data_IF_574401426825
#
_entry.id   IF_574401426825
#
_cell.length_a   1.000
_cell.length_b   1.000
_cell.length_c   1.000
_cell.angle_alpha   90.00
_cell.angle_beta   90.00
_cell.angle_gamma   90.00
#
_symmetry.space_group_name_H-M   'P 1'
#
loop_
_entity.id
_entity.type
_entity.pdbx_description
1 polymer ?
#
# COMPACT_ATOMS: atom_id res chain seq x y z
N UNK A 1 18.87 5.87 3.52
CA UNK A 1 18.50 4.68 3.72
C UNK A 1 17.01 4.85 4.08
N UNK A 2 16.00 4.61 2.49
CA UNK A 2 15.19 4.10 1.93
C UNK A 2 13.98 3.04 2.96
N UNK A 3 12.82 3.56 3.39
CA UNK A 3 11.93 2.22 3.72
C UNK A 3 11.54 1.30 2.70
N UNK A 4 11.71 0.43 4.10
CA UNK A 4 11.63 -0.58 2.88
C UNK A 4 10.44 -1.14 3.15
N UNK A 5 9.66 -2.04 1.61
CA UNK A 5 8.61 -2.78 1.45
C UNK A 5 8.14 -3.55 1.32
N UNK A 6 7.23 -4.22 1.63
CA UNK A 6 6.45 -5.96 2.06
C UNK A 6 5.57 -5.62 0.72
N UNK A 7 5.32 -5.94 -0.35
CA UNK A 7 4.34 -5.97 -1.12
C UNK A 7 3.44 -7.57 -1.42
N UNK A 8 2.07 -7.52 -0.54
CA UNK A 8 1.23 -8.80 -1.09
C UNK A 8 0.48 -8.34 -1.95
N UNK A 9 0.34 -9.35 -3.02
CA UNK A 9 -0.90 -9.34 -4.08
C UNK A 9 -1.22 -10.53 -4.10
N UNK A 10 -2.64 -10.76 -4.65
CA UNK A 10 -3.52 -11.68 -5.19
C UNK A 10 -3.18 -11.84 -6.65
N UNK A 11 -2.31 -10.88 -7.45
CA UNK A 11 -2.19 -11.15 -8.76
C UNK A 11 -0.77 -11.29 -9.01
N UNK A 12 -0.03 -12.80 -9.79
CA UNK A 12 1.82 -12.69 -9.17
C UNK A 12 1.88 -11.52 -10.68
N UNK A 13 1.02 -11.70 -12.11
CA UNK A 13 1.18 -10.76 -13.14
C UNK A 13 1.75 -8.94 -12.55
N UNK A 14 0.28 -8.85 -11.95
CA UNK A 14 0.65 -7.70 -11.33
C UNK A 14 1.96 -7.30 -10.08
N UNK A 15 2.01 -8.55 -9.12
CA UNK A 15 2.93 -8.33 -8.70
C UNK A 15 4.62 -8.12 -9.18
N UNK A 16 4.68 -9.23 -10.14
CA UNK A 16 5.74 -8.93 -11.24
C UNK A 16 6.34 -7.69 -11.78
N UNK A 17 5.34 -6.98 -12.50
CA UNK A 17 5.28 -5.47 -12.86
C UNK A 17 5.62 -4.30 -11.37
N UNK A 18 4.92 -4.55 -10.30
CA UNK A 18 5.07 -3.96 -9.31
C UNK A 18 6.69 -3.97 -8.88
N UNK A 19 7.03 -5.11 -8.60
CA UNK A 19 8.47 -5.33 -8.65
C UNK A 19 9.82 -4.84 -9.08
N UNK A 20 9.11 -4.90 -10.43
CA UNK A 20 10.66 -4.49 -11.51
C UNK A 20 10.24 -2.79 -11.66
N UNK A 21 9.18 -2.14 -10.88
CA UNK A 21 9.36 -0.86 -11.43
C UNK A 21 9.77 -0.56 -9.72
N UNK A 22 9.67 -0.92 -8.59
CA UNK A 22 10.21 -0.94 -7.17
C UNK A 22 11.96 -0.62 -7.45
N UNK A 23 12.68 -1.98 -8.02
CA UNK A 23 13.92 -2.43 -8.59
C UNK A 23 14.19 -0.91 -9.25
N UNK A 24 13.52 -0.31 -10.79
CA UNK A 24 14.09 0.64 -11.16
C UNK A 24 14.14 1.95 -10.40
N UNK A 25 13.45 2.34 -9.74
CA UNK A 25 12.92 3.55 -8.62
C UNK A 25 14.08 3.32 -7.53
N UNK A 26 14.87 2.24 -7.32
CA UNK A 26 15.88 1.68 -6.22
C UNK A 26 14.84 1.85 -4.85
N UNK A 27 13.45 1.59 -4.61
CA UNK A 27 13.02 0.81 -3.60
C UNK A 27 13.26 -0.34 -3.02
N UNK A 28 14.07 -0.78 -1.54
CA UNK A 28 13.75 -2.01 -1.32
C UNK A 28 12.50 -2.86 -0.80
N UNK A 29 12.42 -3.84 -1.53
CA UNK A 29 11.14 -4.44 -1.54
C UNK A 29 11.04 -6.28 -1.46
N UNK A 30 10.30 -6.22 -0.76
CA UNK A 30 9.87 -7.80 -0.84
C UNK A 30 8.43 -8.33 -1.25
N UNK A 31 8.56 -9.08 -2.44
CA UNK A 31 7.57 -9.38 -3.12
C UNK A 31 7.03 -11.00 -2.68
N UNK A 32 5.00 -11.20 -2.27
CA UNK A 32 4.57 -12.46 -1.90
C UNK A 32 3.61 -11.82 -2.92
N UNK A 33 3.52 -12.97 -3.66
CA UNK A 33 1.79 -13.86 -3.98
C UNK A 33 0.98 -14.08 -3.65
N UNK A 34 -0.41 -14.19 -2.95
CA UNK A 34 -1.02 -14.77 -1.86
C UNK A 34 -2.70 -14.49 -1.92
N UNK A 35 -2.84 -15.57 -2.57
CA UNK A 35 -4.59 -15.18 -2.35
C UNK A 35 -4.96 -14.39 -1.65
N UNK A 36 -5.90 -13.48 -1.67
CA UNK A 36 -6.65 -12.50 -1.16
C UNK A 36 -7.11 -13.00 0.03
N UNK A 37 -7.68 -14.20 0.46
CA UNK A 37 -8.21 -14.96 1.40
C UNK A 37 -7.63 -15.28 2.29
N UNK A 38 -6.27 -15.63 1.78
CA UNK A 38 -5.13 -16.29 2.62
C UNK A 38 -4.49 -15.26 3.28
N UNK A 39 -4.31 -13.72 2.90
CA UNK A 39 -3.27 -12.73 3.38
C UNK A 39 -3.57 -12.69 4.48
N UNK A 40 -4.66 -12.51 5.06
CA UNK A 40 -4.80 -12.62 6.69
C UNK A 40 -3.82 -13.16 7.46
N UNK A 41 -3.48 -14.51 7.21
CA UNK A 41 -3.09 -15.20 7.59
C UNK A 41 -1.46 -15.19 7.78
N UNK A 42 -1.21 -14.84 6.53
CA UNK A 42 0.18 -14.71 6.29
C UNK A 42 0.94 -13.34 7.18
N UNK A 43 0.23 -12.50 6.90
CA UNK A 43 0.62 -10.90 6.73
C UNK A 43 1.36 -10.85 8.48
N UNK A 44 0.75 -11.24 9.25
CA UNK A 44 1.71 -10.94 10.78
C UNK A 44 2.65 -11.83 10.88
N UNK A 45 3.40 -12.93 10.08
CA UNK A 45 4.21 -13.26 10.13
C UNK A 45 5.24 -12.87 9.23
N UNK A 46 4.85 -12.63 8.32
CA UNK A 46 5.43 -11.93 7.10
C UNK A 46 6.13 -10.34 7.55
N UNK A 47 5.24 -9.75 8.57
CA UNK A 47 5.68 -8.28 9.06
C UNK A 47 6.96 -8.44 10.02
N UNK A 48 6.62 -9.86 11.19
CA UNK A 48 7.71 -9.95 12.18
C UNK A 48 9.29 -10.70 11.48
N UNK A 49 9.02 -11.30 10.64
CA UNK A 49 10.33 -11.51 9.76
C UNK A 49 10.83 -10.62 9.17
N UNK A 50 10.47 -9.60 7.73
CA UNK A 50 10.93 -8.75 6.89
C UNK A 50 10.85 -7.10 7.83
N UNK A 51 10.33 -7.16 8.95
CA UNK A 51 10.35 -5.63 9.65
C UNK A 51 9.87 -4.34 8.44
N UNK A 52 8.79 -4.33 7.69
CA UNK A 52 8.79 -3.48 6.67
C UNK A 52 8.66 -1.98 7.50
N UNK A 53 8.43 -0.81 6.87
CA UNK A 53 8.26 0.56 6.72
C UNK A 53 6.82 0.18 6.24
N UNK A 54 6.76 -0.05 5.28
CA UNK A 54 5.61 0.35 4.00
C UNK A 54 5.31 -0.91 4.03
N UNK A 55 3.94 -1.42 3.82
CA UNK A 55 3.20 -2.75 3.73
C UNK A 55 2.09 -2.58 2.73
N UNK A 56 1.71 -3.26 1.52
CA UNK A 56 1.26 -2.77 0.37
C UNK A 56 -0.08 -4.26 0.47
N UNK A 57 -1.09 -4.23 0.41
CA UNK A 57 -1.83 -5.09 0.32
C UNK A 57 -2.80 -5.00 -1.07
N UNK A 58 -2.35 -5.56 -1.73
CA UNK A 58 -3.34 -5.36 -3.51
C UNK A 58 -3.80 -6.76 -3.79
N UNK A 59 -4.64 -6.57 -4.91
CA UNK A 59 -5.14 -8.02 -5.72
C UNK A 59 -5.70 -7.47 -6.63
N UNK A 60 -7.74 -8.42 -6.61
CA UNK A 60 -8.69 -8.13 -7.07
C UNK A 60 -9.60 -7.81 -6.25
N UNK A 61 -10.31 -7.28 -6.58
CA UNK A 61 -11.98 -6.68 -6.68
C UNK A 61 -12.47 -5.98 -7.39
N UNK A 62 -13.82 -5.99 -7.21
CA UNK A 62 -15.47 -5.80 -7.87
C UNK A 62 -16.36 -5.40 -6.78
N UNK A 63 -16.69 -4.31 -7.35
CA UNK A 63 -18.08 -4.09 -6.80
C UNK A 63 -19.38 -4.95 -7.61
N UNK A 64 -20.54 -5.24 -6.71
CA UNK A 64 -21.20 -6.06 -7.42
C UNK A 64 -22.85 -5.34 -6.78
N UNK A 65 -23.23 -4.51 -7.62
CA UNK A 65 -24.43 -3.67 -7.31
C UNK A 65 -25.94 -4.41 -6.93
N UNK A 66 -25.93 -6.23 -7.33
CA UNK A 66 -26.87 -7.30 -7.09
C UNK A 66 -26.19 -7.65 -5.57
N UNK A 67 -25.37 -7.37 -4.95
CA UNK A 67 -25.30 -7.94 -3.82
C UNK A 67 -25.44 -6.76 -2.56
N UNK A 68 -25.92 -5.52 -2.93
CA UNK A 68 -25.91 -4.50 -1.67
C UNK A 68 -25.46 -3.08 -2.72
N UNK A 69 -26.03 -2.35 -1.47
CA UNK A 69 -24.90 -1.04 -2.18
C UNK A 69 -23.88 -0.63 -1.58
N UNK A 70 -23.40 0.26 -2.53
CA UNK A 70 -22.25 0.86 -2.38
C UNK A 70 -21.49 1.29 -1.04
N UNK A 71 -22.24 0.89 -0.02
CA UNK A 71 -21.31 1.01 1.81
C UNK A 71 -21.76 -0.14 2.00
N UNK A 72 -22.06 -1.01 1.45
CA UNK A 72 -22.36 -2.55 1.55
C UNK A 72 -20.82 -3.02 1.38
N UNK A 73 -20.16 -3.43 2.41
CA UNK A 73 -19.00 -4.15 2.23
C UNK A 73 -19.21 -5.18 1.61
N UNK A 74 -20.42 -6.00 1.99
CA UNK A 74 -20.40 -7.32 1.58
C UNK A 74 -21.16 -7.53 -0.36
N UNK A 75 -21.15 -6.12 -0.48
CA UNK A 75 -21.29 -6.12 -2.02
C UNK A 75 -19.94 -6.39 -2.88
N UNK A 76 -18.87 -6.16 -2.36
CA UNK A 76 -17.57 -6.20 -2.60
C UNK A 76 -17.10 -7.66 -2.34
N UNK A 77 -15.88 -7.79 -3.95
CA UNK A 77 -15.78 -9.47 -4.41
C UNK A 77 -14.41 -10.07 -2.75
N UNK A 78 -14.01 -9.04 -2.98
CA UNK A 78 -12.14 -9.17 -1.80
C UNK A 78 -12.28 -8.00 -0.42
N UNK A 79 -12.54 -6.76 -0.87
CA UNK A 79 -12.54 -5.74 0.46
C UNK A 79 -12.70 -6.40 2.09
N UNK A 80 -13.66 -7.15 1.87
CA UNK A 80 -13.51 -7.70 3.23
C UNK A 80 -12.51 -8.53 3.93
N UNK A 81 -11.76 -9.38 3.29
CA UNK A 81 -10.56 -9.78 3.13
C UNK A 81 -9.42 -8.90 3.28
N UNK A 82 -9.24 -7.55 2.31
CA UNK A 82 -8.42 -6.70 2.54
C UNK A 82 -8.33 -6.23 3.90
N UNK A 83 -9.89 -5.39 4.27
CA UNK A 83 -9.99 -4.92 5.53
C UNK A 83 -9.51 -5.95 6.59
N UNK A 84 -9.69 -7.40 6.65
CA UNK A 84 -9.22 -8.12 7.59
C UNK A 84 -7.64 -7.91 7.69
N UNK A 85 -6.58 -8.63 6.66
CA UNK A 85 -5.43 -8.04 6.64
C UNK A 85 -4.79 -7.03 7.35
N UNK A 86 -5.64 -5.76 6.79
CA UNK A 86 -5.42 -4.72 7.28
C UNK A 86 -5.15 -4.34 8.70
N UNK A 87 -6.19 -4.90 9.24
CA UNK A 87 -6.62 -4.96 11.12
C UNK A 87 -5.42 -6.28 11.63
N UNK A 88 -4.92 -7.41 11.07
CA UNK A 88 -4.12 -8.46 11.09
C UNK A 88 -2.54 -7.55 11.76
N UNK A 89 -2.85 -6.88 10.21
CA UNK A 89 -0.93 -6.22 10.27
C UNK A 89 -1.37 -4.74 11.79
N UNK A 90 -2.64 -4.39 11.76
CA UNK A 90 -2.34 -3.26 12.80
C UNK A 90 -2.68 -4.13 14.24
N UNK A 91 -2.58 -5.20 14.35
CA UNK A 91 -2.22 -6.18 15.79
C UNK A 91 -1.17 -5.69 15.80
N UNK A 92 -0.35 -5.70 14.67
CA UNK A 92 1.33 -6.46 14.73
C UNK A 92 1.96 -4.49 14.99
N UNK A 93 1.68 -3.83 14.61
CA UNK A 93 2.14 -2.67 14.16
C UNK A 93 0.65 -1.69 15.02
N UNK A 94 0.14 -1.13 15.57
CA UNK A 94 -0.53 -0.47 15.54
C UNK A 94 -0.53 0.96 15.17
N UNK A 95 0.71 1.50 15.42
CA UNK A 95 0.92 3.19 14.81
C UNK A 95 0.97 3.16 13.77
N UNK A 96 0.21 4.32 13.04
CA UNK A 96 -0.03 4.43 11.92
C UNK A 96 1.74 5.31 11.26
N UNK A 97 1.94 5.67 11.31
CA UNK A 97 3.49 5.91 11.35
C UNK A 97 4.63 5.50 11.55
N UNK A 98 4.75 4.05 11.92
CA UNK A 98 5.61 3.30 11.98
C UNK A 98 5.54 1.90 11.03
N UNK A 99 3.96 1.75 10.70
CA UNK A 99 4.26 1.08 9.56
C UNK A 99 3.16 1.82 8.85
N UNK A 100 3.45 2.08 7.61
CA UNK A 100 2.53 2.52 6.50
C UNK A 100 1.62 1.35 5.13
N UNK A 101 0.48 1.73 5.66
CA UNK A 101 -0.06 0.93 4.78
C UNK A 101 -0.79 1.25 3.65
N UNK A 102 -0.43 0.97 2.36
CA UNK A 102 -1.35 1.14 1.40
C UNK A 102 -2.18 -0.17 0.84
N UNK A 103 -3.70 -0.43 0.83
CA UNK A 103 -4.88 -1.56 1.05
C UNK A 103 -5.09 -1.07 -0.44
N UNK A 104 -6.22 -2.10 -1.04
CA UNK A 104 -6.69 -2.50 -2.41
C UNK A 104 -6.45 -1.99 -3.72
N UNK A 105 -7.83 -2.75 -4.12
CA UNK A 105 -7.73 -2.97 -5.51
C UNK A 105 -8.47 -2.16 -6.34
N UNK A 106 -8.71 -2.48 -7.78
CA UNK A 106 -10.10 -2.10 -8.42
C UNK A 106 -11.32 -2.01 -7.84
N UNK A 107 -11.73 -1.17 -7.66
CA UNK A 107 -13.75 -0.80 -6.77
C UNK A 107 -13.52 -1.15 -5.64
N UNK A 108 -12.56 -1.39 -4.66
CA UNK A 108 -12.23 -1.56 -3.44
C UNK A 108 -13.15 -0.93 -2.62
N UNK A 109 -13.97 -1.41 -1.42
CA UNK A 109 -14.85 -0.52 -0.37
C UNK A 109 -13.49 0.53 0.40
N UNK A 110 -13.11 1.70 0.03
CA UNK A 110 -11.98 2.08 0.26
C UNK A 110 -12.25 3.23 1.55
N UNK A 111 -13.45 3.55 1.67
CA UNK A 111 -13.76 4.08 3.61
C UNK A 111 -13.66 2.61 4.89
N UNK A 112 -13.79 1.82 4.47
CA UNK A 112 -14.11 0.27 5.45
C UNK A 112 -12.23 0.12 5.58
N UNK A 113 -11.34 0.05 4.23
CA UNK A 113 -9.74 0.21 4.01
C UNK A 113 -9.05 1.42 5.12
N UNK A 114 -9.60 2.81 5.11
CA UNK A 114 -8.76 3.72 6.12
C UNK A 114 -9.74 3.26 7.30
N UNK A 115 -11.12 3.04 7.86
CA UNK A 115 -11.68 2.96 8.77
C UNK A 115 -10.47 1.25 9.40
N UNK A 116 -10.04 0.76 8.80
CA UNK A 116 -9.60 -0.65 9.33
C UNK A 116 -8.26 -0.05 9.70
N UNK A 117 -7.49 0.78 9.12
CA UNK A 117 -6.27 1.75 9.68
C UNK A 117 -5.45 1.60 8.40
N UNK A 118 -5.72 1.50 7.55
CA UNK A 118 -4.79 1.64 6.10
C UNK A 118 -4.67 3.40 5.83
N UNK A 119 -3.59 3.57 5.63
CA UNK A 119 -2.82 5.47 5.29
C UNK A 119 -3.69 5.67 3.91
N UNK A 120 -3.57 4.54 3.28
CA UNK A 120 -3.54 5.00 1.65
C UNK A 120 -4.45 3.61 1.50
N UNK A 121 -5.60 4.05 0.42
CA UNK A 121 -6.70 3.13 -0.14
C UNK A 121 -6.81 3.67 -1.09
N UNK A 122 -7.12 2.41 -2.14
CA UNK A 122 -7.77 2.59 -3.43
C UNK A 122 -9.24 2.46 -3.42
N UNK A 123 -9.71 3.69 -4.85
CA UNK A 123 -10.85 3.41 -5.38
C UNK A 123 -12.16 4.06 -4.42
N UNK A 124 -11.98 5.12 -3.82
CA UNK A 124 -12.80 6.30 -3.46
C UNK A 124 -14.15 6.31 -4.16
N UNK A 125 -14.06 6.64 -5.68
CA UNK A 125 -14.72 6.83 -6.55
C UNK A 125 -15.74 5.31 -7.16
N UNK A 126 -14.92 4.12 -6.38
CA UNK A 126 -15.15 2.72 -7.14
C UNK A 126 -14.96 2.53 -8.51
N UNK A 127 -13.95 2.84 -8.79
CA UNK A 127 -12.94 3.01 -10.44
C UNK A 127 -12.01 1.88 -10.77
N UNK A 128 -11.96 1.66 -11.73
CA UNK A 128 -10.31 1.14 -12.42
C UNK A 128 -9.31 1.46 -12.01
N UNK A 129 -8.15 1.19 -11.47
CA UNK A 129 -6.98 2.32 -10.47
C UNK A 129 -5.85 1.65 -11.95
N UNK A 130 -5.10 2.17 -12.12
CA UNK A 130 -3.79 1.75 -13.01
C UNK A 130 -3.15 0.76 -11.95
N UNK A 131 -2.21 -0.49 -12.28
CA UNK A 131 -1.71 -1.13 -11.61
C UNK A 131 -0.18 -0.39 -10.94
N UNK A 132 0.36 0.52 -11.44
CA UNK A 132 1.82 1.08 -11.02
C UNK A 132 1.34 2.35 -10.01
N UNK A 133 -0.09 2.45 -9.71
CA UNK A 133 -0.42 3.89 -9.12
C UNK A 133 -0.08 3.15 -7.71
N UNK A 134 -0.31 2.04 -7.00
CA UNK A 134 0.82 2.13 -5.72
C UNK A 134 2.22 1.83 -5.65
N UNK A 135 2.79 2.02 -6.73
CA UNK A 135 4.18 2.05 -6.93
C UNK A 135 4.59 3.20 -6.55
N UNK A 136 3.98 4.44 -7.48
CA UNK A 136 4.25 5.73 -7.13
C UNK A 136 3.81 6.38 -5.98
N UNK A 137 3.03 6.15 -5.00
CA UNK A 137 2.43 6.34 -3.67
C UNK A 137 3.40 6.08 -2.94
N UNK A 138 3.79 4.88 -3.03
CA UNK A 138 5.05 3.59 -2.19
C UNK A 138 6.71 4.25 -1.98
N UNK A 139 7.02 4.69 -3.57
CA UNK A 139 8.32 5.65 -3.62
C UNK A 139 8.33 6.79 -2.88
N UNK A 140 6.95 7.66 -3.31
CA UNK A 140 7.25 8.74 -2.48
C UNK A 140 7.17 8.85 -1.12
N UNK A 141 6.73 7.77 -0.30
CA UNK A 141 6.58 7.84 1.21
C UNK A 141 8.08 7.02 1.39
N UNK A 142 8.45 5.95 0.54
CA UNK A 142 10.05 5.56 0.53
C UNK A 142 11.44 6.54 0.92
N UNK A 143 10.74 7.29 0.26
CA UNK A 143 12.15 8.85 -0.51
C UNK A 143 11.84 9.84 0.62
N UNK A 144 10.71 10.24 1.00
CA UNK A 144 10.33 11.57 2.01
C UNK A 144 11.10 11.43 3.27
N UNK A 145 11.78 12.27 3.68
CA UNK A 145 12.12 12.24 5.15
C UNK A 145 11.15 12.21 6.03
N UNK A 146 11.58 10.85 7.36
CA UNK A 146 10.80 10.65 8.62
C UNK A 146 10.08 11.59 9.23
N UNK A 147 10.72 12.85 8.99
CA UNK A 147 10.16 14.41 9.59
C UNK A 147 9.24 15.31 8.70
N UNK A 148 9.52 14.57 7.43
CA UNK A 148 8.36 15.23 6.86
C UNK A 148 7.33 14.54 6.97
N UNK A 149 6.19 15.37 6.33
CA UNK A 149 4.63 15.56 6.24
C UNK A 149 4.44 15.13 4.61
N UNK A 150 3.61 14.29 4.35
CA UNK A 150 3.38 13.76 2.49
C UNK A 150 1.68 14.67 2.59
N UNK A 151 1.75 15.58 1.62
CA UNK A 151 0.90 15.81 1.23
C UNK A 151 -0.12 14.78 0.30
N UNK A 152 -1.15 14.21 0.79
CA UNK A 152 -1.81 13.11 0.11
C UNK A 152 -2.19 13.42 -1.14
N UNK A 153 -2.70 15.09 -1.33
CA UNK A 153 -3.27 15.62 -2.85
C UNK A 153 -1.73 15.75 -3.62
N UNK A 154 -0.59 16.10 -3.50
CA UNK A 154 0.42 16.05 -3.94
C UNK A 154 1.21 14.51 -4.67
N UNK A 155 0.78 13.72 -3.71
CA UNK A 155 0.85 11.84 -3.95
C UNK A 155 0.00 11.94 -5.34
N UNK A 156 -1.11 12.03 -4.94
CA UNK A 156 -2.39 11.66 -5.61
C UNK A 156 -2.15 12.21 -7.51
N UNK A 157 -1.67 13.40 -7.18
CA UNK A 157 -1.31 14.12 -8.89
C UNK A 157 -0.29 13.32 -9.42
N UNK A 158 0.54 12.76 -8.82
CA UNK A 158 1.57 11.93 -9.36
C UNK A 158 1.47 10.72 -9.81
N UNK A 159 -0.32 10.42 -9.61
CA UNK A 159 -0.76 8.67 -10.35
C UNK A 159 -1.44 9.02 -11.16
N UNK A 160 -1.84 7.72 -12.20
CA UNK A 160 -2.27 7.69 -13.43
C UNK A 160 -3.78 7.95 -12.99
N UNK A 161 -3.92 7.32 -11.83
CA UNK A 161 -5.69 7.51 -11.57
C UNK A 161 -5.81 8.97 -11.09
N UNK A 162 -5.37 9.05 -10.17
CA UNK A 162 -5.79 10.43 -9.26
C UNK A 162 -6.47 10.22 -8.19
N UNK A 163 -7.49 11.57 -7.82
CA UNK A 163 -8.06 11.16 -6.64
C UNK A 163 -9.42 10.31 -6.86
N UNK A 164 -9.96 10.10 -7.82
CA UNK A 164 -10.77 9.19 -8.27
C UNK A 164 -10.68 7.76 -8.25
N UNK A 165 -9.36 8.03 -8.18
CA UNK A 165 -8.65 6.14 -7.67
C UNK A 165 -8.49 5.56 -6.52
N UNK A 166 -7.88 6.82 -5.73
CA UNK A 166 -6.91 6.72 -4.85
C UNK A 166 -7.01 7.90 -3.93
N UNK A 167 -7.06 7.95 -3.00
CA UNK A 167 -7.03 8.43 -1.16
C UNK A 167 -6.35 8.22 0.16
N UNK A 168 -6.85 8.95 0.95
CA UNK A 168 -5.39 8.30 2.13
C UNK A 168 -5.46 9.45 3.19
N UNK A 169 -4.72 9.38 4.17
CA UNK A 169 -5.03 10.32 5.42
C UNK A 169 -3.59 10.82 5.50
N UNK A 170 -3.39 12.23 6.18
CA UNK A 170 -2.02 12.62 6.27
C UNK A 170 -1.12 11.11 6.66
N UNK A 171 0.40 11.17 6.27
CA UNK A 171 0.93 10.89 6.67
C UNK A 171 2.46 10.61 6.23
N UNK A 172 3.72 10.55 7.13
CA UNK A 172 4.92 10.77 7.58
C UNK A 172 6.02 10.08 6.58
N UNK A 173 7.12 10.98 5.59
CA UNK A 173 8.09 9.69 4.44
C UNK A 173 8.51 8.96 5.70
N UNK A 174 9.79 7.86 5.53
CA UNK A 174 10.20 7.10 5.74
C UNK A 174 11.44 6.91 6.20
N UNK A 175 12.34 7.97 4.63
CA UNK A 175 13.39 7.78 4.91
C UNK A 175 14.19 8.61 5.99
N UNK A 176 15.39 7.89 6.29
CA UNK A 176 16.44 8.26 7.63
C UNK A 176 18.08 8.20 6.23
N UNK A 177 18.28 9.35 6.80
CA UNK A 177 19.80 9.80 6.77
C UNK A 177 21.16 9.68 7.56
N UNK A 178 22.18 9.40 7.48
CA UNK A 178 23.15 9.04 8.18
C UNK A 178 24.36 9.43 8.19
N UNK A 179 25.07 9.90 9.11
CA UNK A 179 26.80 10.33 8.43
C UNK A 179 27.60 9.58 9.60
N UNK A 180 29.64 9.58 8.89
CA UNK A 180 29.55 10.22 7.72
C UNK A 180 29.05 9.32 6.21
N UNK A 181 28.42 10.49 5.59
CA UNK A 181 28.54 10.06 3.78
C UNK A 181 29.68 10.18 3.39
N UNK A 182 30.78 9.57 2.76
CA UNK A 182 32.24 9.47 2.35
C UNK A 182 31.36 9.34 0.68
N UNK A 183 31.05 10.50 0.24
CA UNK A 183 30.90 10.92 -1.24
C UNK A 183 32.06 10.77 -1.84
N UNK A 184 33.02 10.27 -1.90
CA UNK A 184 34.72 10.19 -2.19
C UNK A 184 34.60 8.46 -2.06
N UNK A 185 34.40 7.83 -3.02
CA UNK A 185 34.59 6.46 -3.11
C UNK A 185 34.33 6.73 -5.03
N UNK A 186 35.14 6.74 -5.62
CA UNK A 186 35.67 6.13 -7.19
C UNK A 186 34.89 7.36 -7.90
N UNK A 187 35.77 7.41 -8.86
CA UNK A 187 35.87 8.14 -10.19
C UNK A 187 35.40 7.16 -11.02
#
# INVERSE_FOLDING_TARGET
>A
MPGKVLHIDGDPNYLKKCLTLYEKVGVPVYGFHCNEKEMRDKVGSLIDYYRPDILVITGHDAYSKSKGSMDDLNAYRHSKHFVQTVREARKKVPHLDQLVIFAGACQSHFESLIHAGANFASSPSRVNIHALDPVYIVAKISFTPFMERINVWDVLRNTLTGDKGLGGIETKGVLRTGMPYNKNSSD
#
